data_IF_910849791879
#
_entry.id   IF_910849791879
#
_cell.length_a   1.000
_cell.length_b   1.000
_cell.length_c   1.000
_cell.angle_alpha   90.00
_cell.angle_beta   90.00
_cell.angle_gamma   90.00
#
_symmetry.space_group_name_H-M   'P 1'
#
loop_
_entity.id
_entity.type
_entity.pdbx_description
1 polymer ?
#
# COMPACT_ATOMS: atom_id res chain seq x y z
N UNK A 1 31.91 26.21 146.77
CA UNK A 1 31.03 25.38 145.85
C UNK A 1 29.61 25.78 145.00
N UNK A 2 28.65 26.57 146.24
CA UNK A 2 27.32 27.03 145.30
C UNK A 2 27.96 28.35 144.00
N UNK A 3 28.82 28.99 143.85
CA UNK A 3 28.98 29.79 143.05
C UNK A 3 29.78 29.07 141.89
N UNK A 4 30.86 28.31 141.78
CA UNK A 4 31.32 27.03 141.14
C UNK A 4 30.22 26.68 140.56
N UNK A 5 29.14 25.72 141.04
CA UNK A 5 27.80 25.16 140.40
C UNK A 5 27.35 26.33 139.40
N UNK A 6 26.80 27.68 140.07
CA UNK A 6 26.48 27.98 139.15
C UNK A 6 27.12 28.72 138.14
N UNK A 7 28.05 28.81 138.12
CA UNK A 7 28.89 29.30 136.59
C UNK A 7 28.32 28.05 135.75
N UNK A 8 28.93 27.05 136.16
CA UNK A 8 29.38 25.73 135.47
C UNK A 8 27.77 26.20 134.15
N UNK A 9 26.33 25.97 135.49
CA UNK A 9 25.02 26.04 134.86
C UNK A 9 24.98 27.26 133.79
N UNK A 10 25.18 28.27 134.15
CA UNK A 10 25.50 29.65 133.21
C UNK A 10 26.18 29.20 132.03
N UNK A 11 27.38 28.53 132.10
CA UNK A 11 28.37 28.38 130.85
C UNK A 11 27.41 27.00 130.26
N UNK A 12 27.14 26.03 130.80
CA UNK A 12 26.05 24.95 130.13
C UNK A 12 24.76 25.50 129.17
N UNK A 13 24.63 26.97 129.89
CA UNK A 13 22.60 27.16 129.39
C UNK A 13 23.72 28.23 127.89
N UNK A 14 24.64 28.58 128.45
CA UNK A 14 25.05 29.49 126.99
C UNK A 14 25.34 28.31 126.02
N UNK A 15 26.33 27.66 126.48
CA UNK A 15 26.44 26.36 125.29
C UNK A 15 25.21 26.43 124.26
N UNK A 16 24.18 25.42 125.19
CA UNK A 16 22.82 24.94 124.35
C UNK A 16 22.23 26.29 123.82
N UNK A 17 22.56 27.58 124.26
CA UNK A 17 21.80 28.83 123.31
C UNK A 17 22.52 28.83 122.17
N UNK A 18 23.83 28.93 122.11
CA UNK A 18 24.72 29.21 120.87
C UNK A 18 24.36 27.81 120.03
N UNK A 19 24.27 26.06 120.45
CA UNK A 19 23.68 25.31 119.68
C UNK A 19 22.43 25.34 119.02
N UNK A 20 21.51 26.14 119.77
CA UNK A 20 20.19 26.41 119.18
C UNK A 20 20.46 27.42 117.93
N UNK A 21 21.20 28.82 118.59
CA UNK A 21 21.09 29.19 117.17
C UNK A 21 21.84 29.11 115.97
N UNK A 22 23.04 28.14 116.05
CA UNK A 22 23.98 27.44 115.11
C UNK A 22 23.02 26.56 114.72
N UNK A 23 22.04 25.59 115.05
CA UNK A 23 21.26 24.80 114.59
C UNK A 23 19.81 25.61 113.96
N UNK A 24 20.00 26.70 114.47
CA UNK A 24 18.58 27.29 113.59
C UNK A 24 19.39 27.84 112.20
N UNK A 25 20.45 28.28 112.27
CA UNK A 25 21.31 28.77 110.78
C UNK A 25 21.46 27.98 109.89
N UNK A 26 21.26 26.58 110.34
CA UNK A 26 21.60 25.13 109.27
C UNK A 26 20.30 25.11 109.25
N UNK A 27 19.07 24.97 109.75
CA UNK A 27 17.60 24.86 109.58
C UNK A 27 17.59 25.48 107.90
N UNK A 28 18.05 26.85 108.86
CA UNK A 28 17.38 28.07 107.60
C UNK A 28 17.98 27.77 106.14
N UNK A 29 19.33 27.44 106.14
CA UNK A 29 20.12 26.97 104.89
C UNK A 29 19.71 26.01 104.12
N UNK A 30 19.12 24.66 104.96
CA UNK A 30 18.78 23.72 104.81
C UNK A 30 17.64 23.73 104.04
N UNK A 31 16.75 24.86 104.58
CA UNK A 31 15.60 25.23 103.39
C UNK A 31 15.93 25.61 102.60
N UNK A 32 16.39 26.78 102.61
CA UNK A 32 17.16 27.33 100.88
C UNK A 32 17.33 26.16 100.21
N UNK A 33 18.31 25.28 100.36
CA UNK A 33 18.81 24.25 99.52
C UNK A 33 17.69 23.79 99.14
N UNK A 34 16.87 22.93 99.99
CA UNK A 34 15.38 22.04 99.04
C UNK A 34 14.97 22.94 98.35
N UNK A 35 14.43 23.91 98.84
CA UNK A 35 13.84 25.07 97.80
C UNK A 35 14.54 25.60 96.39
N UNK A 36 15.54 25.95 96.45
CA UNK A 36 16.22 25.68 95.50
C UNK A 36 16.46 24.15 94.36
N UNK A 37 16.41 23.11 95.26
CA UNK A 37 16.78 21.83 94.37
C UNK A 37 15.05 21.67 94.08
N UNK A 38 14.54 22.07 94.60
CA UNK A 38 12.85 21.79 94.01
C UNK A 38 12.65 22.63 92.98
N UNK A 39 13.08 23.77 92.87
CA UNK A 39 13.34 24.53 91.53
C UNK A 39 14.15 24.35 90.60
N UNK A 40 15.09 23.91 90.93
CA UNK A 40 15.78 23.27 89.45
C UNK A 40 15.19 21.46 89.28
N UNK A 41 14.57 20.52 90.07
CA UNK A 41 13.85 20.18 89.26
C UNK A 41 12.71 20.25 88.50
N UNK A 42 12.13 21.22 89.00
CA UNK A 42 10.58 21.49 88.27
C UNK A 42 11.17 22.55 86.48
N UNK A 43 12.55 23.38 86.91
CA UNK A 43 12.35 24.06 85.58
C UNK A 43 13.48 22.60 85.05
N UNK A 44 13.92 21.51 85.33
CA UNK A 44 14.24 20.49 84.17
C UNK A 44 13.43 19.65 83.83
N UNK A 45 12.01 19.62 84.70
CA UNK A 45 10.68 19.14 83.94
C UNK A 45 10.50 19.61 83.04
N UNK A 46 10.47 20.80 83.15
CA UNK A 46 9.90 21.79 82.05
C UNK A 46 10.46 21.88 80.77
N UNK A 47 11.95 21.34 80.44
CA UNK A 47 12.65 21.50 79.66
C UNK A 47 13.03 20.37 79.05
N UNK A 48 12.39 19.18 80.07
CA UNK A 48 12.22 18.10 78.91
C UNK A 48 10.83 17.72 78.67
N UNK A 49 9.71 18.45 79.03
CA UNK A 49 8.81 18.51 78.33
C UNK A 49 8.98 19.25 77.06
N UNK A 50 9.35 20.63 77.15
CA UNK A 50 9.85 21.48 75.86
C UNK A 50 10.69 20.59 74.96
N UNK A 51 11.52 19.64 75.19
CA UNK A 51 12.22 18.74 74.36
C UNK A 51 11.33 17.73 73.54
N UNK A 52 10.23 17.28 74.33
CA UNK A 52 9.04 16.18 73.61
C UNK A 52 8.76 17.11 72.92
N UNK A 53 7.83 17.58 73.14
CA UNK A 53 6.75 18.77 72.37
C UNK A 53 7.76 19.06 70.92
N UNK A 54 9.23 20.32 71.22
CA UNK A 54 10.15 20.02 69.62
C UNK A 54 9.86 18.68 69.26
N UNK A 55 10.40 17.89 69.69
CA UNK A 55 10.49 16.52 69.00
C UNK A 55 9.35 16.27 67.87
N UNK A 56 8.17 16.24 68.69
CA UNK A 56 6.86 16.07 68.26
C UNK A 56 6.25 16.80 66.90
N UNK A 57 6.55 18.26 67.52
CA UNK A 57 6.14 19.29 66.11
C UNK A 57 7.47 19.31 64.83
N UNK A 58 8.74 18.33 65.45
CA UNK A 58 9.52 18.19 63.96
C UNK A 58 8.85 16.81 63.12
N UNK A 59 8.30 16.30 63.60
CA UNK A 59 8.25 15.09 63.23
C UNK A 59 6.63 15.45 62.04
N UNK A 60 6.04 16.37 63.13
CA UNK A 60 4.81 16.61 62.26
C UNK A 60 5.12 18.02 61.38
N UNK A 61 6.30 18.14 60.87
CA UNK A 61 6.53 19.24 60.20
C UNK A 61 6.32 18.73 58.77
N UNK A 62 5.59 19.96 57.98
CA UNK A 62 4.98 19.37 56.53
C UNK A 62 5.83 19.36 55.57
N UNK A 63 7.62 19.29 55.72
CA UNK A 63 8.71 18.95 55.54
C UNK A 63 8.79 17.76 55.31
N UNK A 64 8.39 16.96 56.31
CA UNK A 64 8.70 15.75 55.95
C UNK A 64 7.86 14.95 55.42
N UNK A 65 6.61 15.65 55.84
CA UNK A 65 5.31 14.66 55.00
C UNK A 65 5.75 15.12 53.41
N UNK A 66 5.99 16.36 52.59
CA UNK A 66 6.38 16.43 51.67
C UNK A 66 7.47 16.05 50.99
N UNK A 67 8.46 15.66 51.82
CA UNK A 67 9.47 14.48 51.23
C UNK A 67 8.82 13.02 51.44
N UNK A 68 8.09 12.56 51.66
CA UNK A 68 7.42 11.25 51.77
C UNK A 68 6.65 11.73 50.17
N UNK A 69 5.96 12.37 50.16
CA UNK A 69 4.89 12.45 49.06
C UNK A 69 6.15 13.26 47.53
N UNK A 70 6.81 13.92 47.54
CA UNK A 70 7.70 14.19 46.47
C UNK A 70 8.63 12.63 45.96
N UNK A 71 8.89 11.72 47.14
CA UNK A 71 9.55 10.66 47.20
C UNK A 71 8.56 9.63 45.95
N UNK A 72 6.96 9.28 46.77
CA UNK A 72 6.18 8.79 46.16
C UNK A 72 6.24 9.35 44.38
N UNK A 73 5.78 10.77 44.34
CA UNK A 73 5.33 11.05 43.31
C UNK A 73 6.97 10.27 41.73
N UNK A 74 8.05 10.14 42.35
CA UNK A 74 9.31 10.42 41.88
C UNK A 74 9.06 9.03 41.48
N UNK A 75 8.31 8.09 42.28
CA UNK A 75 8.61 6.26 41.41
C UNK A 75 7.48 6.48 40.39
N UNK A 76 6.28 6.96 40.80
CA UNK A 76 5.44 7.30 39.94
C UNK A 76 5.59 7.31 38.49
N UNK A 77 6.63 8.85 38.64
CA UNK A 77 6.83 9.54 37.38
C UNK A 77 8.00 8.62 36.65
N UNK A 78 8.67 7.69 37.53
CA UNK A 78 9.35 6.51 36.84
C UNK A 78 9.25 5.41 36.18
N UNK A 79 7.42 4.63 37.11
CA UNK A 79 7.14 3.50 36.37
C UNK A 79 6.43 4.26 35.02
N UNK A 80 5.12 5.45 35.31
CA UNK A 80 4.73 5.96 33.95
C UNK A 80 5.86 6.33 32.92
N UNK A 81 7.02 6.62 32.78
CA UNK A 81 8.39 7.04 32.04
C UNK A 81 8.35 5.69 31.69
N UNK A 82 8.60 4.40 32.09
CA UNK A 82 8.68 2.88 31.85
C UNK A 82 7.70 2.62 30.70
N UNK A 83 6.58 2.79 31.31
CA UNK A 83 5.07 2.31 30.39
C UNK A 83 4.70 3.04 29.08
N UNK A 84 5.45 4.32 29.14
CA UNK A 84 5.49 5.04 28.03
C UNK A 84 6.65 4.81 27.25
N UNK A 85 8.24 3.95 27.27
CA UNK A 85 8.64 3.74 26.64
C UNK A 85 8.50 2.08 26.40
N UNK A 86 7.51 0.98 27.00
CA UNK A 86 7.67 0.01 26.48
C UNK A 86 6.46 0.27 24.94
N UNK A 87 5.19 1.10 25.67
CA UNK A 87 4.26 1.55 24.61
C UNK A 87 4.81 1.99 23.25
N UNK A 88 5.63 2.95 23.14
CA UNK A 88 6.53 3.32 22.43
C UNK A 88 7.12 2.22 21.54
N UNK A 89 7.93 1.23 21.98
CA UNK A 89 8.67 0.42 21.48
C UNK A 89 7.47 -0.61 20.62
N UNK A 90 6.30 -0.85 21.26
CA UNK A 90 5.45 -2.13 21.13
C UNK A 90 4.84 -0.88 19.80
N UNK A 91 4.27 0.59 19.74
CA UNK A 91 3.69 0.91 18.85
C UNK A 91 4.71 1.52 17.48
N UNK A 92 6.50 1.21 17.54
CA UNK A 92 6.88 1.16 16.78
C UNK A 92 7.42 0.03 15.93
N UNK A 93 7.06 -0.85 16.87
CA UNK A 93 7.06 -2.78 16.50
C UNK A 93 5.85 -3.10 15.12
N UNK A 94 4.15 -3.06 16.06
CA UNK A 94 3.23 -2.79 15.09
C UNK A 94 3.29 -1.86 13.83
N UNK A 95 3.85 -0.58 13.81
CA UNK A 95 3.88 0.05 13.09
C UNK A 95 4.66 -0.64 11.28
N UNK A 96 5.71 -1.03 12.06
CA UNK A 96 6.74 -1.58 11.22
C UNK A 96 6.11 -3.29 10.72
N UNK A 97 5.37 -4.05 11.32
CA UNK A 97 4.53 -5.06 11.09
C UNK A 97 3.38 -5.11 10.04
N UNK A 98 2.58 -3.94 10.25
CA UNK A 98 1.57 -3.29 9.42
C UNK A 98 1.88 -2.46 8.11
N UNK A 99 2.92 -2.08 8.19
CA UNK A 99 3.60 -2.02 7.01
C UNK A 99 4.49 -2.96 6.07
N UNK A 100 4.75 -3.81 6.68
CA UNK A 100 5.46 -5.39 5.88
C UNK A 100 4.00 -5.94 5.70
N UNK A 101 3.07 -6.38 6.29
CA UNK A 101 1.97 -6.95 6.11
C UNK A 101 0.86 -6.08 4.72
N UNK A 102 0.96 -4.77 4.80
CA UNK A 102 0.39 -3.66 3.59
C UNK A 102 1.35 -4.10 2.35
N UNK A 103 2.40 -4.10 2.02
CA UNK A 103 3.30 -4.27 1.12
C UNK A 103 3.16 -5.47 0.13
N UNK A 104 3.28 -6.65 1.33
CA UNK A 104 2.62 -8.17 1.19
C UNK A 104 1.38 -8.28 0.13
N UNK A 105 0.66 -7.67 0.89
CA UNK A 105 -0.62 -7.48 0.58
C UNK A 105 -1.18 -6.88 -0.87
N UNK A 106 -0.29 -5.79 -1.47
CA UNK A 106 0.09 -4.96 -2.29
C UNK A 106 0.57 -5.49 -3.49
N UNK A 107 2.15 -6.55 -3.01
CA UNK A 107 2.15 -7.54 -4.01
C UNK A 107 1.35 -8.58 -4.44
N UNK A 108 0.46 -9.48 -3.50
CA UNK A 108 -0.16 -10.09 -3.69
C UNK A 108 -1.19 -9.90 -4.86
N UNK A 109 -1.87 -8.77 -4.37
CA UNK A 109 -2.64 -8.23 -5.03
C UNK A 109 -2.19 -7.62 -6.72
N UNK A 110 -1.46 -7.32 -6.99
CA UNK A 110 -0.80 -6.94 -7.88
C UNK A 110 -0.38 -8.57 -8.91
N UNK A 111 0.32 -9.35 -7.76
CA UNK A 111 0.13 -10.71 -8.96
C UNK A 111 -0.40 -11.31 -9.16
N UNK A 112 -1.70 -10.81 -8.65
CA UNK A 112 -2.74 -11.88 -8.90
C UNK A 112 -4.04 -11.17 -9.65
N UNK A 113 -3.58 -10.09 -9.67
CA UNK A 113 -4.73 -9.20 -10.82
C UNK A 113 -3.41 -9.08 -12.31
N UNK A 114 -2.10 -9.69 -12.45
CA UNK A 114 -1.27 -9.78 -13.66
C UNK A 114 -1.60 -11.23 -13.84
N UNK A 115 -1.76 -11.97 -13.50
CA UNK A 115 -2.23 -13.48 -13.15
C UNK A 115 -3.70 -14.04 -14.05
N UNK A 116 -4.41 -12.94 -13.35
CA UNK A 116 -5.56 -12.76 -14.10
C UNK A 116 -5.90 -12.64 -15.66
N UNK A 117 -4.89 -11.10 -15.58
CA UNK A 117 -5.18 -10.97 -17.11
C UNK A 117 -4.73 -12.34 -17.92
N UNK A 118 -3.78 -12.77 -17.83
CA UNK A 118 -2.66 -13.91 -18.11
C UNK A 118 -3.66 -15.08 -18.73
N UNK A 119 -4.07 -15.37 -17.76
CA UNK A 119 -5.87 -16.59 -17.68
C UNK A 119 -6.71 -15.85 -18.87
N UNK A 120 -7.02 -14.36 -18.38
CA UNK A 120 -7.94 -14.34 -19.64
C UNK A 120 -7.40 -13.79 -20.85
N UNK A 121 -6.09 -13.71 -21.33
CA UNK A 121 -5.85 -13.11 -22.58
C UNK A 121 -5.42 -14.87 -23.20
N UNK A 122 -5.09 -15.76 -22.32
CA UNK A 122 -5.09 -17.14 -22.95
C UNK A 122 -6.28 -18.31 -23.02
N UNK A 123 -7.43 -17.91 -22.32
CA UNK A 123 -8.70 -17.78 -23.22
C UNK A 123 -9.23 -17.14 -24.09
N UNK A 124 -8.78 -16.27 -24.64
CA UNK A 124 -9.17 -15.36 -25.58
C UNK A 124 -8.68 -16.20 -27.15
N UNK A 125 -7.38 -16.32 -26.73
CA UNK A 125 -6.42 -16.76 -27.57
C UNK A 125 -6.87 -18.39 -28.24
N UNK A 126 -6.92 -18.92 -26.97
CA UNK A 126 -7.87 -20.47 -27.06
C UNK A 126 -9.56 -20.15 -28.75
N UNK A 127 -10.13 -19.19 -27.60
CA UNK A 127 -11.22 -19.33 -28.72
C UNK A 127 -11.21 -18.06 -30.11
N UNK A 128 -10.05 -17.50 -30.15
CA UNK A 128 -9.86 -17.27 -31.54
C UNK A 128 -9.24 -18.33 -32.34
N UNK A 129 -8.23 -19.24 -31.53
CA UNK A 129 -7.77 -20.14 -32.52
C UNK A 129 -9.24 -21.30 -32.69
N UNK A 130 -10.06 -21.40 -32.01
CA UNK A 130 -10.99 -22.11 -32.38
C UNK A 130 -12.07 -21.49 -33.29
N UNK A 131 -12.60 -20.26 -33.23
CA UNK A 131 -12.73 -19.27 -34.57
C UNK A 131 -12.61 -19.92 -35.84
N UNK A 132 -10.96 -19.60 -35.97
CA UNK A 132 -10.39 -19.63 -36.91
C UNK A 132 -10.50 -21.46 -36.95
N UNK A 133 -10.61 -22.34 -36.53
CA UNK A 133 -10.57 -23.55 -37.30
C UNK A 133 -11.87 -23.77 -37.59
N UNK A 134 -13.35 -22.99 -36.90
CA UNK A 134 -14.64 -23.29 -37.53
C UNK A 134 -14.66 -22.91 -38.75
N UNK A 135 -13.98 -21.56 -39.12
CA UNK A 135 -13.93 -20.88 -40.36
C UNK A 135 -13.36 -22.00 -41.30
N UNK A 136 -12.11 -21.74 -40.96
CA UNK A 136 -11.70 -22.62 -42.46
C UNK A 136 -11.78 -24.16 -42.09
N UNK A 137 -12.64 -24.76 -41.37
CA UNK A 137 -13.45 -25.97 -41.91
C UNK A 137 -14.84 -25.98 -42.63
N UNK A 138 -15.19 -25.15 -42.24
CA UNK A 138 -16.97 -24.29 -43.39
C UNK A 138 -15.97 -23.97 -44.77
N UNK A 139 -15.18 -23.38 -44.28
CA UNK A 139 -14.51 -22.60 -46.21
C UNK A 139 -13.79 -24.17 -47.31
N UNK A 140 -13.26 -25.46 -45.89
CA UNK A 140 -13.30 -26.98 -46.87
C UNK A 140 -14.45 -26.88 -47.34
N UNK A 141 -16.00 -27.22 -46.32
CA UNK A 141 -16.80 -28.29 -47.32
C UNK A 141 -16.85 -26.96 -48.13
N UNK A 142 -17.09 -25.92 -48.45
CA UNK A 142 -17.29 -25.00 -49.22
C UNK A 142 -16.65 -25.33 -50.58
N UNK A 143 -15.42 -25.31 -50.57
CA UNK A 143 -14.16 -25.83 -51.21
C UNK A 143 -14.70 -27.03 -51.87
N UNK A 144 -14.75 -27.98 -50.59
CA UNK A 144 -15.05 -29.17 -51.13
C UNK A 144 -16.33 -29.83 -52.09
N UNK A 145 -17.71 -28.75 -52.09
CA UNK A 145 -18.78 -28.65 -52.95
C UNK A 145 -18.21 -28.34 -54.00
N UNK A 146 -17.85 -26.83 -54.21
CA UNK A 146 -17.35 -25.99 -55.43
C UNK A 146 -16.32 -27.16 -56.17
N UNK A 147 -15.23 -27.91 -55.87
CA UNK A 147 -14.79 -29.07 -56.37
C UNK A 147 -15.53 -30.20 -57.08
N UNK A 148 -16.37 -30.59 -56.47
CA UNK A 148 -17.51 -31.50 -56.67
C UNK A 148 -18.41 -31.43 -58.03
N UNK A 149 -18.70 -30.14 -57.60
CA UNK A 149 -19.43 -29.17 -59.05
C UNK A 149 -18.95 -29.12 -60.32
N UNK A 150 -17.42 -28.50 -60.16
CA UNK A 150 -16.59 -28.32 -60.93
C UNK A 150 -16.23 -29.83 -61.99
N UNK A 151 -15.80 -30.77 -60.98
CA UNK A 151 -15.80 -32.23 -61.50
C UNK A 151 -17.12 -32.60 -62.18
N UNK A 152 -18.23 -32.28 -62.08
CA UNK A 152 -19.83 -32.80 -62.58
C UNK A 152 -19.42 -31.94 -63.63
N UNK A 153 -18.95 -30.98 -64.11
CA UNK A 153 -19.34 -29.95 -65.13
C UNK A 153 -17.84 -30.28 -66.34
N UNK A 154 -16.84 -30.72 -65.49
CA UNK A 154 -15.66 -31.45 -66.46
C UNK A 154 -16.60 -32.46 -67.36
N UNK A 155 -17.06 -33.25 -65.89
CA UNK A 155 -17.72 -34.85 -66.71
C UNK A 155 -18.54 -34.43 -67.59
N UNK A 156 -19.24 -33.36 -67.46
CA UNK A 156 -20.57 -33.30 -68.96
C UNK A 156 -19.78 -32.44 -69.57
N UNK A 157 -18.18 -31.27 -69.78
CA UNK A 157 -18.16 -31.41 -70.99
C UNK A 157 -17.03 -32.25 -71.60
N UNK A 158 -16.82 -33.48 -70.97
CA UNK A 158 -15.60 -34.03 -71.37
C UNK A 158 -17.05 -35.22 -72.01
N UNK A 159 -17.93 -35.21 -71.87
CA UNK A 159 -18.90 -36.39 -72.66
C UNK A 159 -19.74 -35.72 -73.66
N UNK A 160 -20.27 -33.97 -73.78
CA UNK A 160 -20.55 -33.29 -74.84
C UNK A 160 -19.27 -33.27 -75.92
N UNK A 161 -17.80 -33.06 -75.71
CA UNK A 161 -17.11 -33.28 -76.51
C UNK A 161 -16.49 -34.68 -77.08
N UNK A 162 -17.10 -36.15 -76.31
CA UNK A 162 -17.58 -37.39 -76.75
C UNK A 162 -18.63 -37.50 -78.17
N UNK A 163 -19.67 -36.99 -77.31
CA UNK A 163 -20.85 -36.78 -78.21
C UNK A 163 -20.56 -35.71 -79.58
N UNK A 164 -19.86 -34.58 -79.67
CA UNK A 164 -19.69 -33.99 -80.68
C UNK A 164 -18.27 -34.51 -81.43
N UNK A 165 -17.72 -35.14 -81.10
CA UNK A 165 -16.49 -35.77 -81.74
C UNK A 165 -17.05 -37.55 -82.85
N UNK A 166 -18.16 -37.76 -81.91
CA UNK A 166 -19.07 -39.03 -82.46
C UNK A 166 -20.25 -38.48 -83.82
N UNK A 167 -20.85 -37.00 -83.15
CA UNK A 167 -21.49 -36.48 -84.26
C UNK A 167 -20.63 -35.79 -85.94
N UNK A 168 -19.07 -35.27 -85.49
CA UNK A 168 -18.19 -34.77 -85.89
C UNK A 168 -17.70 -36.05 -86.89
N UNK A 169 -17.62 -37.15 -86.69
CA UNK A 169 -17.06 -38.42 -87.28
C UNK A 169 -18.23 -39.08 -88.10
N UNK A 170 -19.56 -39.00 -87.49
CA UNK A 170 -20.67 -38.84 -88.40
C UNK A 170 -20.73 -37.91 -89.76
N UNK A 171 -20.51 -36.74 -89.71
CA UNK A 171 -19.84 -35.43 -90.43
C UNK A 171 -19.16 -35.51 -91.56
N UNK A 172 -18.07 -36.37 -90.99
CA UNK A 172 -16.75 -36.37 -91.96
C UNK A 172 -17.18 -37.42 -92.94
N UNK A 173 -18.11 -38.61 -92.55
CA UNK A 173 -18.42 -38.87 -93.77
C UNK A 173 -19.12 -38.63 -95.10
N UNK A 174 -19.62 -37.31 -94.67
CA UNK A 174 -20.53 -36.11 -95.99
C UNK A 174 -20.44 -35.35 -96.71
N UNK A 175 -18.92 -35.20 -96.36
CA UNK A 175 -18.45 -33.49 -97.01
C UNK A 175 -16.99 -33.98 -97.72
N UNK A 176 -16.51 -34.72 -98.40
CA UNK A 176 -15.68 -34.28 -99.53
C UNK A 176 -15.77 -33.57 -100.72
N UNK A 177 -15.90 -32.43 -100.88
CA UNK A 177 -15.24 -31.50 -101.95
C UNK A 177 -15.15 -30.20 -102.17
N UNK A 178 -14.18 -30.10 -102.70
CA UNK A 178 -13.78 -28.71 -103.22
C UNK A 178 -13.16 -27.55 -102.31
N UNK A 179 -12.04 -27.68 -102.28
CA UNK A 179 -10.66 -26.68 -102.91
C UNK A 179 -10.88 -25.17 -102.17
N UNK A 180 -9.47 -25.13 -102.08
CA UNK A 180 -8.80 -23.65 -102.68
C UNK A 180 -9.22 -22.64 -102.16
N UNK A 181 -8.64 -21.68 -101.49
CA UNK A 181 -7.54 -19.96 -101.55
C UNK A 181 -8.18 -19.15 -100.89
N UNK A 182 -6.74 -18.42 -100.22
CA UNK A 182 -7.00 -17.41 -100.33
C UNK A 182 -6.96 -16.68 -98.40
N UNK A 183 -6.18 -15.73 -97.88
CA UNK A 183 -5.23 -14.95 -98.19
C UNK A 183 -5.75 -13.72 -97.41
N UNK A 184 -4.56 -13.44 -97.05
CA UNK A 184 -3.97 -12.38 -95.95
C UNK A 184 -5.63 -11.23 -95.09
N UNK A 185 -5.25 -10.80 -94.30
CA UNK A 185 -5.16 -9.32 -93.58
C UNK A 185 -6.90 -8.84 -92.89
N UNK A 186 -6.63 -9.04 -91.71
CA UNK A 186 -6.36 -7.67 -91.45
C UNK A 186 -6.46 -7.42 -89.85
N UNK A 187 -5.46 -6.83 -89.13
CA UNK A 187 -5.67 -5.78 -88.04
C UNK A 187 -6.69 -5.36 -87.92
N UNK A 188 -7.05 -5.43 -86.28
CA UNK A 188 -8.15 -4.37 -85.81
C UNK A 188 -7.66 -4.19 -84.34
N UNK A 189 -6.66 -3.04 -84.18
CA UNK A 189 -7.01 -2.46 -83.11
C UNK A 189 -8.07 -2.16 -82.84
N UNK A 190 -8.66 -2.35 -81.45
CA UNK A 190 -9.40 -2.06 -80.85
C UNK A 190 -9.19 -0.76 -79.67
N UNK A 191 -8.80 0.05 -79.97
CA UNK A 191 -8.26 1.61 -79.61
C UNK A 191 -9.77 1.93 -78.79
N UNK A 192 -10.33 1.62 -77.95
CA UNK A 192 -11.11 1.52 -77.42
C UNK A 192 -11.69 1.44 -75.57
N UNK A 193 -10.38 1.29 -75.33
CA UNK A 193 -10.13 0.88 -73.60
C UNK A 193 -9.20 1.83 -73.18
N UNK A 194 -8.29 3.04 -73.96
CA UNK A 194 -7.22 3.86 -73.26
C UNK A 194 -7.54 4.57 -71.71
N UNK A 195 -9.01 5.24 -71.97
CA UNK A 195 -9.28 5.93 -70.34
C UNK A 195 -9.90 4.92 -69.26
N UNK A 196 -10.94 3.60 -69.73
CA UNK A 196 -11.12 3.10 -68.84
C UNK A 196 -9.89 1.56 -68.18
N UNK A 197 -8.78 1.56 -69.12
CA UNK A 197 -7.66 1.36 -68.78
C UNK A 197 -6.67 2.47 -67.88
N UNK A 198 -6.71 3.29 -68.22
CA UNK A 198 -6.09 4.29 -67.38
C UNK A 198 -7.17 4.88 -66.07
N UNK A 199 -8.19 4.73 -66.08
CA UNK A 199 -8.72 4.61 -64.89
C UNK A 199 -8.77 3.40 -63.71
N UNK A 200 -8.63 2.10 -64.28
CA UNK A 200 -8.81 0.86 -63.73
C UNK A 200 -6.66 1.04 -62.46
N UNK A 201 -5.65 1.51 -63.73
CA UNK A 201 -4.58 1.53 -63.30
C UNK A 201 -4.38 3.01 -62.01
N UNK A 202 -4.89 4.08 -62.23
CA UNK A 202 -5.10 4.65 -61.09
C UNK A 202 -6.17 4.69 -59.86
N UNK A 203 -6.85 3.74 -60.24
CA UNK A 203 -7.19 3.42 -58.85
C UNK A 203 -6.55 1.51 -58.36
N UNK A 204 -6.18 1.22 -58.86
CA UNK A 204 -5.19 0.38 -58.37
C UNK A 204 -3.91 0.70 -56.94
N UNK A 205 -3.38 2.14 -58.15
CA UNK A 205 -2.13 2.88 -57.57
C UNK A 205 -2.64 3.22 -56.66
N UNK A 206 -3.83 4.14 -56.24
CA UNK A 206 -4.28 4.77 -54.96
C UNK A 206 -4.44 3.34 -53.96
N UNK A 207 -5.33 2.57 -54.43
CA UNK A 207 -5.08 0.98 -53.50
C UNK A 207 -4.41 0.46 -52.89
N UNK A 208 -3.37 0.93 -53.59
CA UNK A 208 -1.68 0.26 -52.87
C UNK A 208 -1.17 0.83 -52.40
N UNK A 209 -1.02 2.09 -52.69
CA UNK A 209 -0.69 3.31 -51.28
C UNK A 209 -1.48 3.16 -50.58
N UNK A 210 -2.41 2.94 -50.20
CA UNK A 210 -3.42 2.61 -48.97
C UNK A 210 -3.23 1.52 -48.17
N UNK A 211 -2.91 0.40 -48.81
CA UNK A 211 -2.48 -0.70 -48.53
C UNK A 211 -1.77 -1.24 -47.59
N UNK A 212 -0.33 0.41 -47.78
CA UNK A 212 0.74 -0.15 -46.87
C UNK A 212 0.55 0.62 -45.74
N UNK A 213 -0.78 1.48 -45.45
CA UNK A 213 -1.09 1.99 -44.25
C UNK A 213 0.10 3.10 -43.79
N UNK A 214 0.87 3.41 -44.56
CA UNK A 214 1.75 4.96 -44.12
C UNK A 214 0.77 6.24 -45.23
N UNK A 215 0.00 5.82 -46.04
CA UNK A 215 -0.86 6.55 -46.65
C UNK A 215 -2.23 7.03 -46.28
N UNK A 216 -2.94 7.66 -46.00
CA UNK A 216 -4.21 8.17 -45.64
C UNK A 216 -5.77 8.38 -47.06
N UNK A 217 -6.19 8.17 -46.77
CA UNK A 217 -7.45 9.26 -47.29
C UNK A 217 -7.18 10.39 -47.26
N UNK A 218 -6.75 11.47 -46.36
CA UNK A 218 -6.12 12.74 -46.18
C UNK A 218 -5.40 13.57 -46.48
N UNK A 219 -4.42 12.24 -47.10
CA UNK A 219 -3.10 13.25 -48.03
C UNK A 219 -2.96 13.48 -49.60
N UNK A 220 -2.43 14.34 -49.64
CA UNK A 220 -2.21 15.34 -50.98
C UNK A 220 -2.19 14.64 -51.76
N UNK A 221 -1.55 13.80 -52.01
CA UNK A 221 -1.25 12.63 -53.25
C UNK A 221 -2.51 11.52 -53.20
N UNK A 222 -2.84 10.75 -52.41
CA UNK A 222 -4.16 9.96 -52.49
C UNK A 222 -5.09 10.98 -52.85
N UNK A 223 -6.19 12.55 -52.59
CA UNK A 223 -6.87 13.43 -52.76
C UNK A 223 -6.33 13.79 -54.49
N UNK A 224 -4.92 13.91 -54.60
CA UNK A 224 -4.44 14.36 -56.56
C UNK A 224 -5.34 12.94 -57.20
N UNK A 225 -4.88 11.85 -57.10
CA UNK A 225 -5.19 10.71 -57.48
C UNK A 225 -6.94 10.68 -57.57
N UNK A 226 -7.71 11.07 -56.60
CA UNK A 226 -8.90 10.65 -56.33
C UNK A 226 -9.37 12.02 -57.44
N UNK A 227 -9.26 13.11 -57.61
CA UNK A 227 -9.88 14.31 -58.32
C UNK A 227 -9.59 13.79 -59.86
N UNK A 228 -8.26 13.06 -60.21
CA UNK A 228 -8.07 12.94 -61.32
C UNK A 228 -8.77 11.29 -62.04
N UNK A 229 -8.92 10.50 -61.31
CA UNK A 229 -10.10 9.48 -61.27
C UNK A 229 -11.61 9.90 -61.25
N UNK A 230 -12.00 10.93 -60.96
CA UNK A 230 -13.12 11.83 -60.67
C UNK A 230 -13.64 12.52 -62.15
N UNK A 231 -12.07 13.48 -62.39
CA UNK A 231 -12.01 13.90 -63.86
C UNK A 231 -11.90 12.99 -64.98
N UNK A 232 -11.61 12.02 -65.09
CA UNK A 232 -11.37 10.79 -66.04
C UNK A 232 -12.71 10.35 -66.45
N UNK A 233 -13.92 9.84 -65.15
CA UNK A 233 -14.84 9.49 -65.32
C UNK A 233 -16.30 10.13 -65.65
N UNK A 234 -15.74 11.47 -65.31
CA UNK A 234 -16.86 12.99 -65.47
C UNK A 234 -16.56 13.45 -67.31
N UNK A 235 -15.34 13.33 -67.76
CA UNK A 235 -15.02 13.67 -69.14
C UNK A 235 -15.60 11.98 -70.06
N UNK A 236 -15.94 11.04 -69.73
CA UNK A 236 -16.21 9.69 -70.27
C UNK A 236 -17.99 9.69 -70.00
N UNK A 237 -18.47 10.84 -69.16
CA UNK A 237 -20.07 10.83 -69.35
C UNK A 237 -20.56 11.51 -70.42
#
# INVERSE_FOLDING_TARGET
>A
MHEASKRLKEQCQHQIYLEQLHYSEIEEKYKKVVEQLHEAENKLKERENDIYRLKESMLSRPEVKLQSDMHLLLLEKNELERKIEAVSKSKVHYKQQWGRALRELARLKTGEQEAAKVRLKRQHDELEHMKLRYLAAEENKVIGKERQELDLAKAEITKKLEELEMVRNQTDLNRHRINDCCDENRNLEGNYGTEKSRIAKLIDERDTLLQTGVYTTEDRVINELDKEIQHLISAYR
#
